data_IF_465376868211
#
_entry.id   IF_465376868211
#
_cell.length_a   1.000
_cell.length_b   1.000
_cell.length_c   1.000
_cell.angle_alpha   90.00
_cell.angle_beta   90.00
_cell.angle_gamma   90.00
#
_symmetry.space_group_name_H-M   'P 1'
#
loop_
_entity.id
_entity.type
_entity.pdbx_description
1 polymer ?
#
# COMPACT_ATOMS: atom_id res chain seq x y z
N UNK A 1 13.71 7.83 -9.94
CA UNK A 1 14.42 8.96 -9.21
C UNK A 1 13.32 9.37 -7.64
N UNK A 2 12.01 8.99 -8.25
CA UNK A 2 11.04 9.23 -7.47
C UNK A 2 10.93 8.78 -6.23
N UNK A 3 11.29 7.27 -6.57
CA UNK A 3 11.04 6.41 -5.19
C UNK A 3 11.99 6.70 -4.29
N UNK A 4 12.91 6.81 -4.48
CA UNK A 4 14.36 7.38 -3.50
C UNK A 4 14.09 8.25 -2.96
N UNK A 5 13.65 9.42 -3.29
CA UNK A 5 13.49 10.56 -2.92
C UNK A 5 12.26 10.53 -2.02
N UNK A 6 10.98 9.75 -2.17
CA UNK A 6 10.49 9.68 -1.36
C UNK A 6 11.03 9.25 -0.01
N UNK A 7 11.61 8.08 0.21
CA UNK A 7 12.42 7.52 0.97
C UNK A 7 13.12 8.33 2.22
N UNK A 8 13.86 9.29 1.53
CA UNK A 8 14.50 11.00 2.15
C UNK A 8 13.80 11.77 2.20
N UNK A 9 12.40 11.48 1.67
CA UNK A 9 12.01 12.26 2.16
C UNK A 9 10.80 12.03 3.43
N UNK A 10 10.60 11.33 3.22
CA UNK A 10 9.56 10.25 4.84
C UNK A 10 10.38 9.88 5.34
N UNK A 11 11.73 10.32 5.46
CA UNK A 11 12.36 9.48 6.51
C UNK A 11 12.34 9.98 8.14
N UNK A 12 11.88 10.91 8.05
CA UNK A 12 12.01 11.58 9.67
C UNK A 12 10.50 11.43 10.50
N UNK A 13 9.24 10.60 9.34
CA UNK A 13 8.05 10.52 10.22
C UNK A 13 8.04 9.14 9.83
N UNK A 14 8.70 8.13 9.32
CA UNK A 14 8.67 6.44 9.46
C UNK A 14 9.40 6.00 10.55
N UNK A 15 8.72 5.17 10.81
CA UNK A 15 8.99 3.77 12.51
C UNK A 15 10.45 3.26 11.62
N UNK A 16 10.86 2.67 12.23
CA UNK A 16 12.28 1.52 12.08
C UNK A 16 11.83 0.59 11.37
N UNK A 17 10.25 -0.34 12.26
CA UNK A 17 9.78 -1.02 12.08
C UNK A 17 8.30 -1.02 11.94
N UNK A 18 8.26 0.09 10.61
CA UNK A 18 6.88 0.08 9.54
C UNK A 18 6.81 -0.94 8.46
N UNK A 19 5.96 -1.21 8.57
CA UNK A 19 6.14 -1.85 7.49
C UNK A 19 6.31 -1.81 5.93
N UNK A 20 6.73 -2.55 5.40
CA UNK A 20 7.78 -2.26 4.34
C UNK A 20 7.25 -2.40 2.95
N UNK A 21 6.24 -3.33 3.14
CA UNK A 21 5.40 -2.97 2.00
C UNK A 21 4.45 -2.00 1.72
N UNK A 22 4.21 -1.22 2.31
CA UNK A 22 3.32 -0.34 2.55
C UNK A 22 4.47 1.27 1.76
N UNK A 23 5.87 1.29 2.81
CA UNK A 23 6.33 2.34 2.16
C UNK A 23 6.89 2.12 1.05
N UNK A 24 7.34 1.02 0.57
CA UNK A 24 7.93 0.40 -0.91
C UNK A 24 6.65 0.86 -2.03
N UNK A 25 5.42 0.87 -1.11
CA UNK A 25 3.95 0.72 -2.40
C UNK A 25 3.59 1.93 -2.52
N UNK A 26 4.05 2.98 -2.04
CA UNK A 26 3.57 4.29 -1.34
C UNK A 26 4.90 5.66 -2.47
N UNK A 27 6.18 4.52 -2.33
CA UNK A 27 7.42 5.20 -2.82
C UNK A 27 7.24 5.05 -4.49
N UNK A 28 6.91 3.32 -4.52
CA UNK A 28 6.39 3.32 -6.02
C UNK A 28 5.11 4.02 -6.39
N UNK A 29 4.17 4.29 -6.06
CA UNK A 29 3.03 5.44 -6.28
C UNK A 29 3.41 6.47 -6.58
N UNK A 30 4.56 7.24 -6.25
CA UNK A 30 5.03 8.30 -6.04
C UNK A 30 5.94 8.25 -7.35
N UNK A 31 6.42 7.07 -8.18
CA UNK A 31 7.51 7.15 -8.73
C UNK A 31 7.28 6.47 -9.82
N UNK A 32 6.11 5.72 -10.22
CA UNK A 32 6.04 5.13 -11.42
C UNK A 32 4.57 5.30 -12.18
N UNK A 33 4.29 5.33 -13.22
CA UNK A 33 3.23 6.21 -14.18
C UNK A 33 2.05 5.25 -14.15
N UNK A 34 0.70 5.76 -13.65
CA UNK A 34 -0.32 4.78 -14.14
C UNK A 34 -0.45 3.56 -14.69
N UNK A 35 -0.41 3.10 -14.81
CA UNK A 35 -1.11 1.84 -15.95
C UNK A 35 -2.38 1.48 -15.36
N UNK A 36 -3.39 0.41 -16.11
CA UNK A 36 -4.27 -0.52 -16.09
C UNK A 36 -4.01 -1.30 -15.31
N UNK A 37 -4.81 -1.85 -14.50
CA UNK A 37 -5.05 -3.09 -13.72
C UNK A 37 -4.25 -4.58 -14.44
N UNK A 38 -3.52 -5.36 -13.71
CA UNK A 38 -3.37 -6.20 -14.35
C UNK A 38 -4.09 -7.39 -14.67
N UNK A 39 -4.06 -8.24 -15.76
CA UNK A 39 -5.22 -9.06 -16.29
C UNK A 39 -5.50 -9.91 -15.52
N UNK A 40 -4.36 -10.61 -14.76
CA UNK A 40 -4.82 -11.46 -13.89
C UNK A 40 -4.78 -10.98 -12.24
N UNK A 41 -6.15 -9.96 -12.13
CA UNK A 41 -6.32 -9.17 -11.03
C UNK A 41 -6.72 -9.88 -9.87
N UNK A 42 -7.72 -10.96 -10.29
CA UNK A 42 -8.03 -12.12 -9.19
C UNK A 42 -7.00 -12.65 -8.27
N UNK A 43 -5.11 -12.91 -9.02
CA UNK A 43 -4.83 -13.67 -7.86
C UNK A 43 -3.91 -12.44 -7.02
N UNK A 44 -4.10 -11.09 -7.69
CA UNK A 44 -3.62 -9.62 -6.89
C UNK A 44 -4.48 -9.72 -5.77
N UNK A 45 -5.29 -9.70 -5.83
CA UNK A 45 -6.82 -9.24 -5.00
C UNK A 45 -7.16 -10.24 -4.02
N UNK A 46 -6.63 -11.78 -4.11
CA UNK A 46 -6.78 -12.78 -2.84
C UNK A 46 -6.36 -12.02 -1.71
N UNK A 47 -5.46 -11.17 -1.09
CA UNK A 47 -5.41 -10.90 0.13
C UNK A 47 -4.84 -9.53 -0.05
N UNK A 48 -4.62 -8.30 1.36
CA UNK A 48 -4.04 -7.61 1.14
C UNK A 48 -2.50 -7.60 1.18
N UNK A 49 -1.13 -6.81 0.44
CA UNK A 49 -0.05 -6.89 0.47
C UNK A 49 0.88 -7.06 2.19
N UNK A 50 1.96 -7.76 2.33
CA UNK A 50 2.07 -8.11 3.41
C UNK A 50 3.92 -7.75 3.57
N UNK A 51 4.51 -7.52 4.52
CA UNK A 51 6.09 -7.93 4.13
C UNK A 51 6.50 -9.07 4.00
N UNK A 52 5.66 -10.59 4.59
CA UNK A 52 6.02 -11.95 4.24
C UNK A 52 6.06 -11.74 2.61
N UNK A 53 5.84 -11.11 1.90
CA UNK A 53 5.68 -11.54 0.71
C UNK A 53 6.46 -10.87 -0.01
N UNK A 54 7.22 -9.71 0.20
CA UNK A 54 8.36 -9.23 -0.06
C UNK A 54 9.83 -9.77 0.77
N UNK A 55 9.70 -10.85 1.83
CA UNK A 55 10.92 -11.47 1.95
C UNK A 55 10.97 -12.69 1.37
N UNK A 56 9.65 -13.18 0.59
CA UNK A 56 9.75 -14.39 -0.38
C UNK A 56 10.40 -13.86 -1.79
N UNK A 57 12.15 -14.67 -1.25
CA UNK A 57 12.76 -13.87 -3.18
C UNK A 57 12.30 -14.68 -4.03
N UNK A 58 13.07 -13.63 -5.41
CA UNK A 58 12.42 -14.53 -6.77
C UNK A 58 11.28 -13.44 -7.43
N UNK A 59 10.56 -14.23 -8.32
CA UNK A 59 9.37 -13.89 -8.94
C UNK A 59 8.50 -13.18 -8.17
N UNK A 60 8.09 -13.79 -7.11
CA UNK A 60 7.02 -13.18 -5.95
C UNK A 60 7.69 -12.34 -4.84
N UNK A 61 8.46 -11.73 -5.18
CA UNK A 61 9.28 -10.45 -4.60
C UNK A 61 8.32 -9.49 -5.65
N UNK A 62 9.05 -9.49 -6.81
CA UNK A 62 8.43 -8.31 -7.85
C UNK A 62 7.13 -7.96 -7.65
N UNK A 63 6.26 -8.68 -7.55
CA UNK A 63 4.72 -9.00 -7.50
C UNK A 63 4.61 -8.30 -5.71
N UNK A 64 5.06 -8.68 -5.18
CA UNK A 64 4.84 -8.17 -3.94
C UNK A 64 4.87 -6.81 -4.07
N UNK A 65 6.14 -5.90 -4.85
CA UNK A 65 6.52 -4.59 -4.87
C UNK A 65 4.63 -4.00 -5.93
N UNK A 66 4.58 -5.05 -6.94
CA UNK A 66 3.10 -4.55 -7.45
C UNK A 66 1.88 -4.67 -6.97
N UNK A 67 1.95 -5.47 -6.03
CA UNK A 67 0.93 -5.64 -5.12
C UNK A 67 0.35 -4.50 -4.22
N UNK A 68 1.39 -4.18 -3.31
CA UNK A 68 1.63 -2.86 -2.74
C UNK A 68 1.74 -1.70 -3.29
N UNK A 69 2.21 -1.23 -4.86
CA UNK A 69 1.80 -0.18 -5.67
C UNK A 69 0.63 -0.12 -5.72
N UNK A 70 0.09 -1.12 -6.12
CA UNK A 70 -1.57 -1.50 -6.24
C UNK A 70 -2.37 -0.70 -5.56
N UNK A 71 -2.18 -1.45 -4.00
CA UNK A 71 -2.81 -1.07 -2.93
C UNK A 71 -2.45 0.44 -2.94
N UNK A 72 -1.53 1.20 -3.19
CA UNK A 72 -1.65 2.59 -2.38
C UNK A 72 -2.52 3.52 -3.78
N UNK A 73 -2.18 3.04 -5.20
CA UNK A 73 -3.48 3.42 -5.98
C UNK A 73 -4.83 3.50 -5.45
N UNK A 74 -5.08 2.26 -5.48
CA UNK A 74 -6.54 1.95 -4.85
C UNK A 74 -6.71 2.47 -3.96
N UNK A 75 -6.01 3.31 -2.45
CA UNK A 75 -6.81 4.09 -1.46
C UNK A 75 -5.94 5.38 -2.48
N UNK A 76 -5.11 5.85 -3.17
CA UNK A 76 -5.54 7.22 -3.65
C UNK A 76 -6.82 7.68 -4.44
N UNK A 77 -7.68 6.29 -5.43
CA UNK A 77 -8.51 6.48 -6.37
C UNK A 77 -9.30 6.70 -5.68
N UNK A 78 -9.71 5.72 -4.00
CA UNK A 78 -11.19 5.68 -4.01
C UNK A 78 -11.07 6.40 -2.68
N UNK A 79 -10.20 7.14 -2.32
CA UNK A 79 -10.10 7.54 -0.48
C UNK A 79 -9.29 9.44 -1.31
N UNK A 80 -8.68 9.32 -2.23
CA UNK A 80 -7.90 11.03 -2.04
C UNK A 80 -6.20 10.52 -1.93
N UNK A 81 -5.06 11.12 -2.63
CA UNK A 81 -3.82 11.24 -2.31
C UNK A 81 -3.71 11.63 -1.09
N UNK A 82 -4.71 12.40 -0.15
CA UNK A 82 -4.65 13.06 1.49
C UNK A 82 -4.77 12.03 2.72
N UNK A 83 -5.90 10.93 1.74
CA UNK A 83 -6.18 10.17 2.71
C UNK A 83 -5.34 8.67 2.56
N UNK A 84 -4.16 8.72 1.56
CA UNK A 84 -3.17 8.02 1.11
C UNK A 84 -2.19 8.21 2.31
N UNK A 85 -1.98 9.80 2.21
CA UNK A 85 -0.78 9.67 3.07
C UNK A 85 -1.05 9.89 5.00
N UNK A 86 -2.29 10.20 4.67
CA UNK A 86 -2.53 9.88 6.78
C UNK A 86 -2.71 8.29 6.87
N UNK A 87 -3.11 7.29 5.89
CA UNK A 87 -2.94 6.07 6.44
C UNK A 87 -1.71 5.71 6.36
N UNK A 88 -0.54 5.92 5.48
CA UNK A 88 0.70 5.79 5.29
C UNK A 88 1.26 6.10 7.06
N UNK A 89 1.06 7.32 7.47
CA UNK A 89 1.01 8.27 8.65
C UNK A 89 0.68 6.99 9.74
N UNK A 90 -0.10 6.58 9.34
CA UNK A 90 -1.25 5.76 10.95
C UNK A 90 -0.09 4.83 10.68
N UNK A 91 0.25 4.21 9.56
CA UNK A 91 0.40 2.66 9.88
C UNK A 91 2.44 2.92 10.08
N UNK A 92 2.80 3.99 9.24
CA UNK A 92 4.35 3.77 8.91
C UNK A 92 5.14 4.65 10.26
N UNK A 93 3.97 5.49 11.10
CA UNK A 93 4.79 6.45 11.75
C UNK A 93 5.35 5.68 13.29
N UNK A 94 5.96 7.09 13.79
CA UNK A 94 6.18 6.81 15.53
C UNK A 94 4.55 5.78 15.91
N UNK A 95 4.59 5.07 16.52
CA UNK A 95 3.84 4.71 17.16
C UNK A 95 2.77 4.49 16.64
N UNK A 96 2.68 3.64 15.14
CA UNK A 96 1.79 3.36 14.47
C UNK A 96 0.94 2.30 14.23
N UNK A 97 0.05 1.99 14.52
CA UNK A 97 -1.26 0.96 14.61
C UNK A 97 -1.37 0.15 13.34
N UNK A 98 -1.76 -1.38 13.45
CA UNK A 98 -1.70 -1.95 12.59
C UNK A 98 -3.11 -1.43 11.18
N UNK A 99 -3.04 -1.95 10.25
CA UNK A 99 -3.31 -2.15 8.83
C UNK A 99 -4.96 -1.83 9.16
N UNK A 100 -5.41 -2.52 9.90
CA UNK A 100 -7.06 -2.51 10.01
C UNK A 100 -7.54 -1.39 10.91
N UNK A 101 -7.01 -1.61 12.25
CA UNK A 101 -7.17 0.10 12.92
C UNK A 101 -6.81 1.19 12.59
N UNK A 102 -5.99 1.48 11.39
CA UNK A 102 -5.60 2.81 10.88
C UNK A 102 -6.70 3.02 9.42
N UNK A 103 -7.07 1.98 8.79
CA UNK A 103 -8.13 1.74 7.98
C UNK A 103 -9.72 2.14 8.33
N UNK A 104 -9.69 1.26 9.45
CA UNK A 104 -10.64 2.23 10.32
C UNK A 104 -10.63 3.42 10.89
N UNK A 105 -10.04 4.17 11.61
CA UNK A 105 -9.72 5.53 11.85
C UNK A 105 -9.56 6.53 10.61
N UNK A 106 -9.27 6.10 9.65
CA UNK A 106 -8.27 7.01 8.56
C UNK A 106 -9.79 7.04 7.08
N UNK A 107 -9.75 5.92 7.29
CA UNK A 107 -11.01 5.62 5.69
C UNK A 107 -12.29 5.27 6.63
N UNK A 108 -12.49 4.89 7.36
CA UNK A 108 -13.84 4.98 8.26
C UNK A 108 -14.81 3.29 7.75
N UNK A 109 -13.45 2.33 7.47
CA UNK A 109 -13.58 0.77 7.23
C UNK A 109 -13.15 0.30 7.86
N UNK A 110 -13.99 -1.25 7.94
CA UNK A 110 -12.67 -2.05 8.42
C UNK A 110 -11.80 -2.94 7.91
N UNK A 111 -11.82 -4.09 8.30
CA UNK A 111 -9.85 -4.88 7.67
C UNK A 111 -11.29 -5.71 6.32
N UNK A 112 -12.04 -6.04 6.97
CA UNK A 112 -13.45 -6.77 6.14
C UNK A 112 -13.61 -6.14 4.70
N UNK A 113 -14.32 -4.80 5.24
CA UNK A 113 -14.45 -3.72 4.19
C UNK A 113 -13.79 -3.33 3.27
N UNK A 114 -11.86 -2.86 3.74
CA UNK A 114 -11.15 -2.53 3.12
C UNK A 114 -10.87 -3.66 2.10
N UNK A 115 -10.35 -4.82 2.78
CA UNK A 115 -10.28 -6.31 1.21
C UNK A 115 -11.20 -5.92 0.46
N UNK A 116 -12.43 -6.11 1.02
CA UNK A 116 -13.73 -6.08 0.47
C UNK A 116 -13.69 -5.49 -1.27
N UNK A 117 -13.45 -3.64 -0.79
CA UNK A 117 -13.21 -2.44 -1.59
C UNK A 117 -11.92 -2.82 -2.48
N UNK A 118 -10.55 -3.27 -1.65
CA UNK A 118 -9.64 -3.44 -2.58
C UNK A 118 -9.87 -4.52 -4.15
N UNK A 119 -10.69 -5.59 -3.80
CA UNK A 119 -10.66 -6.43 -4.31
C UNK A 119 -11.70 -5.96 -5.57
N UNK A 120 -12.76 -5.50 -5.64
CA UNK A 120 -13.71 -4.22 -6.30
C UNK A 120 -12.70 -3.45 -7.23
N UNK A 121 -11.94 -3.12 -6.65
CA UNK A 121 -11.01 -1.90 -7.38
C UNK A 121 -10.34 -2.93 -8.36
N UNK A 122 -9.86 -3.84 -7.90
CA UNK A 122 -8.41 -4.41 -9.42
C UNK A 122 -9.42 -5.24 -10.10
N UNK A 123 -10.55 -5.55 -9.96
CA UNK A 123 -11.53 -6.46 -10.79
C UNK A 123 -12.52 -5.39 -11.81
N UNK A 124 -13.06 -4.07 -11.71
CA UNK A 124 -13.51 -3.21 -11.99
C UNK A 124 -12.83 -2.40 -12.86
#
# INVERSE_FOLDING_TARGET
>A
MGHELFHYAARADTALDAPRWLAEGVADFVARPKTPPPADAVSVALSLPSDTDLDTPGPQRSLAYDRAWWFARFVAAAYGTAKLRELYLATCGVGHFDLATAAHDVLGIDAAGLLARWQRWLMG
#
